data_IF_703786959744
#
_entry.id   IF_703786959744
#
_cell.length_a   1.000
_cell.length_b   1.000
_cell.length_c   1.000
_cell.angle_alpha   90.00
_cell.angle_beta   90.00
_cell.angle_gamma   90.00
#
_symmetry.space_group_name_H-M   'P 1'
#
loop_
_entity.id
_entity.type
_entity.pdbx_description
1 polymer ?
#
# COMPACT_ATOMS: atom_id res chain seq x y z
N UNK A 1 12.00 75.87 -12.64
CA UNK A 1 13.41 75.03 -12.78
C UNK A 1 12.59 73.61 -12.46
N UNK A 2 12.28 72.90 -13.33
CA UNK A 2 11.54 72.16 -13.05
C UNK A 2 11.69 70.73 -14.35
N UNK A 3 12.79 69.78 -14.14
CA UNK A 3 13.10 69.27 -15.36
C UNK A 3 14.15 68.16 -14.38
N UNK A 4 15.04 68.18 -13.21
CA UNK A 4 15.97 67.51 -13.00
C UNK A 4 15.57 66.04 -12.39
N UNK A 5 14.30 65.36 -11.94
CA UNK A 5 14.00 64.42 -10.79
C UNK A 5 13.72 63.08 -11.10
N UNK A 6 13.11 63.27 -12.69
CA UNK A 6 12.65 62.53 -13.28
C UNK A 6 13.49 61.28 -13.83
N UNK A 7 14.67 61.63 -14.02
CA UNK A 7 15.24 60.59 -14.76
C UNK A 7 16.24 59.31 -13.80
N UNK A 8 15.81 59.46 -12.36
CA UNK A 8 16.68 58.31 -11.14
C UNK A 8 15.50 56.92 -10.66
N UNK A 9 14.24 57.85 -10.99
CA UNK A 9 12.98 56.69 -10.67
C UNK A 9 13.15 55.46 -11.53
N UNK A 10 13.32 55.43 -12.71
CA UNK A 10 13.35 54.35 -13.86
C UNK A 10 14.60 53.66 -14.32
N UNK A 11 15.31 53.55 -13.51
CA UNK A 11 16.57 52.97 -13.43
C UNK A 11 16.46 52.19 -12.35
N UNK A 12 15.57 51.84 -11.02
CA UNK A 12 15.73 51.42 -9.74
C UNK A 12 14.56 50.17 -10.03
N UNK A 13 14.01 50.17 -11.16
CA UNK A 13 12.82 49.27 -11.57
C UNK A 13 13.08 47.94 -12.02
N UNK A 14 14.28 48.51 -13.07
CA UNK A 14 14.71 47.21 -13.44
C UNK A 14 15.48 46.30 -12.73
N UNK A 15 15.70 46.19 -11.21
CA UNK A 15 16.77 45.57 -10.57
C UNK A 15 16.08 44.66 -9.65
N UNK A 16 15.07 44.55 -9.28
CA UNK A 16 14.24 44.23 -8.46
C UNK A 16 13.26 42.97 -8.74
N UNK A 17 13.70 42.64 -9.97
CA UNK A 17 13.12 41.06 -10.40
C UNK A 17 13.83 39.74 -9.74
N UNK A 18 14.25 39.74 -8.15
CA UNK A 18 14.51 38.00 -8.58
C UNK A 18 13.82 37.62 -8.69
N UNK A 19 14.03 36.71 -9.36
CA UNK A 19 13.31 35.46 -10.23
C UNK A 19 13.48 34.63 -8.61
N UNK A 20 12.55 34.46 -7.67
CA UNK A 20 12.31 33.48 -6.83
C UNK A 20 11.98 32.26 -7.19
N UNK A 21 13.41 31.67 -7.53
CA UNK A 21 13.83 29.94 -7.43
C UNK A 21 12.93 29.57 -6.21
N UNK A 22 11.71 29.32 -6.79
CA UNK A 22 11.10 28.30 -5.47
C UNK A 22 11.93 27.04 -4.85
N UNK A 23 12.12 27.32 -3.64
CA UNK A 23 12.81 26.65 -2.78
C UNK A 23 12.31 25.21 -3.30
N UNK A 24 13.41 24.32 -3.08
CA UNK A 24 13.14 22.79 -3.10
C UNK A 24 12.82 23.16 -2.03
N UNK A 25 11.69 21.92 -2.36
CA UNK A 25 10.51 20.89 -1.26
C UNK A 25 11.41 20.48 -0.39
N UNK A 26 12.10 20.93 0.59
CA UNK A 26 12.60 20.13 1.87
C UNK A 26 11.55 18.91 1.91
N UNK A 27 12.04 17.61 1.52
CA UNK A 27 11.11 16.50 1.36
C UNK A 27 11.61 16.06 2.70
N UNK A 28 10.53 16.44 3.86
CA UNK A 28 10.46 16.27 5.01
C UNK A 28 9.43 15.49 5.42
N UNK A 29 9.98 14.41 5.07
CA UNK A 29 9.85 12.45 5.02
C UNK A 29 9.25 12.39 7.11
N UNK A 30 8.12 12.55 7.23
CA UNK A 30 7.61 12.36 8.24
C UNK A 30 7.58 10.60 8.82
N UNK A 31 8.26 10.38 10.36
CA UNK A 31 8.64 8.90 10.08
C UNK A 31 7.55 8.11 10.52
N UNK A 32 6.82 7.26 9.27
CA UNK A 32 5.35 6.86 9.16
C UNK A 32 5.78 5.50 9.92
N UNK A 33 5.05 5.16 10.71
CA UNK A 33 4.99 3.71 11.64
C UNK A 33 3.79 3.13 11.50
N UNK A 34 3.90 1.96 11.01
CA UNK A 34 3.01 0.97 10.17
C UNK A 34 2.55 -0.38 11.37
N UNK A 35 1.75 0.11 12.40
CA UNK A 35 1.51 -0.74 13.55
C UNK A 35 1.21 -2.22 12.91
N UNK A 36 1.62 -2.63 13.91
CA UNK A 36 1.67 -4.62 13.52
C UNK A 36 -0.08 -4.40 13.50
N UNK A 37 -0.97 -3.92 14.42
CA UNK A 37 -2.27 -4.48 15.03
C UNK A 37 -2.71 -2.93 14.81
N UNK A 38 -4.29 -3.14 13.55
CA UNK A 38 -4.75 -2.00 13.47
C UNK A 38 -6.05 -1.80 14.27
N UNK A 39 -6.41 -1.01 14.78
CA UNK A 39 -7.89 -0.89 15.77
C UNK A 39 -8.76 -1.56 14.85
N UNK A 40 -10.14 -1.42 15.53
CA UNK A 40 -11.59 -2.39 14.67
C UNK A 40 -11.95 -0.48 14.64
N UNK A 41 -12.22 -0.84 13.37
CA UNK A 41 -12.71 0.33 12.28
C UNK A 41 -11.84 1.08 11.65
N UNK A 42 -10.83 0.74 11.43
CA UNK A 42 -9.65 1.35 11.14
C UNK A 42 -9.88 1.60 9.78
N UNK A 43 -9.89 2.73 9.41
CA UNK A 43 -10.04 3.79 7.36
C UNK A 43 -9.67 2.48 6.76
N UNK A 44 -8.18 1.80 6.71
CA UNK A 44 -7.75 0.64 5.76
C UNK A 44 -8.10 -0.70 6.33
N UNK A 45 -9.45 -0.96 6.90
CA UNK A 45 -9.78 -2.16 7.01
C UNK A 45 -10.47 -2.70 5.57
N UNK A 46 -10.05 -3.54 4.71
CA UNK A 46 -10.45 -4.12 3.66
C UNK A 46 -10.70 -5.49 3.69
N UNK A 47 -11.47 -6.09 5.12
CA UNK A 47 -11.98 -7.44 5.43
C UNK A 47 -13.52 -7.36 4.37
N UNK A 48 -14.11 -6.18 4.23
CA UNK A 48 -15.59 -6.10 3.74
C UNK A 48 -15.39 -6.72 2.32
N UNK A 49 -14.09 -7.06 2.11
CA UNK A 49 -13.85 -7.22 0.42
C UNK A 49 -13.62 -9.20 0.33
N UNK A 50 -13.82 -9.86 1.66
CA UNK A 50 -13.75 -11.31 1.48
C UNK A 50 -14.73 -11.84 2.00
N UNK A 51 -15.12 -12.84 0.98
CA UNK A 51 -16.11 -14.20 1.47
C UNK A 51 -15.81 -14.99 1.95
N UNK A 52 -15.60 -14.29 3.23
CA UNK A 52 -15.39 -15.09 4.09
C UNK A 52 -16.71 -17.17 4.50
N UNK A 53 -15.84 -18.09 5.37
CA UNK A 53 -14.96 -18.45 5.05
C UNK A 53 -14.17 -18.97 4.10
N UNK A 54 -12.73 -19.19 4.16
CA UNK A 54 -11.99 -19.78 2.60
C UNK A 54 -12.50 -20.94 2.29
N UNK A 55 -12.82 -21.17 1.40
CA UNK A 55 -12.64 -23.12 0.68
C UNK A 55 -14.32 -23.28 0.42
N UNK A 56 -15.23 -22.46 1.58
CA UNK A 56 -16.21 -22.56 1.43
C UNK A 56 -17.06 -23.07 0.37
N UNK A 57 -16.89 -22.77 -1.44
CA UNK A 57 -17.07 -22.70 -2.33
C UNK A 57 -16.33 -24.22 -3.32
N UNK A 58 -15.91 -25.02 -2.39
CA UNK A 58 -15.03 -25.94 -2.56
C UNK A 58 -13.87 -25.45 -3.91
N UNK A 59 -13.46 -26.52 -4.50
CA UNK A 59 -12.16 -26.47 -5.42
C UNK A 59 -12.78 -25.70 -6.66
N UNK A 60 -11.63 -25.06 -7.10
CA UNK A 60 -11.68 -23.76 -8.06
C UNK A 60 -11.22 -24.67 -9.74
N UNK A 61 -12.22 -24.49 -10.64
CA UNK A 61 -12.03 -24.91 -12.15
C UNK A 61 -11.71 -23.59 -12.60
N UNK A 62 -10.95 -24.17 -14.04
CA UNK A 62 -10.88 -23.35 -15.01
C UNK A 62 -11.89 -23.48 -15.90
N UNK A 63 -12.41 -22.30 -16.39
CA UNK A 63 -13.29 -22.11 -17.01
C UNK A 63 -13.06 -20.73 -17.90
N UNK A 64 -13.09 -20.83 -19.41
CA UNK A 64 -12.88 -19.53 -20.46
C UNK A 64 -11.69 -18.92 -20.03
N UNK A 65 -10.27 -19.30 -19.58
CA UNK A 65 -9.40 -18.84 -19.28
C UNK A 65 -8.96 -18.18 -18.17
N UNK A 66 -10.43 -18.46 -16.85
CA UNK A 66 -10.94 -17.62 -15.78
C UNK A 66 -10.57 -18.71 -14.89
N UNK A 67 -10.34 -18.26 -13.17
CA UNK A 67 -10.58 -19.39 -12.25
C UNK A 67 -12.45 -18.91 -11.72
N UNK A 68 -12.76 -20.14 -11.37
CA UNK A 68 -14.53 -20.16 -11.01
C UNK A 68 -14.74 -21.36 -10.25
N UNK A 69 -15.50 -20.43 -8.68
CA UNK A 69 -15.81 -21.78 -7.94
C UNK A 69 -17.09 -22.07 -8.81
N UNK A 70 -17.26 -23.12 -8.45
CA UNK A 70 -18.69 -24.16 -9.03
C UNK A 70 -19.97 -23.64 -9.06
N UNK A 71 -20.35 -22.99 -7.44
CA UNK A 71 -21.49 -22.30 -7.28
C UNK A 71 -21.64 -20.82 -7.01
N UNK A 72 -20.14 -20.43 -6.75
CA UNK A 72 -19.99 -18.66 -6.64
C UNK A 72 -19.40 -17.98 -7.87
N UNK A 73 -19.07 -18.28 -9.08
CA UNK A 73 -18.76 -18.20 -10.14
C UNK A 73 -17.60 -17.61 -10.16
N UNK A 74 -17.50 -16.04 -10.63
CA UNK A 74 -16.01 -16.00 -11.07
C UNK A 74 -14.97 -15.43 -10.39
N UNK A 75 -13.92 -16.15 -10.05
CA UNK A 75 -13.52 -16.08 -9.24
C UNK A 75 -12.11 -14.80 -9.10
N UNK A 76 -11.32 -14.04 -8.57
CA UNK A 76 -10.41 -13.19 -8.74
C UNK A 76 -9.56 -13.09 -7.85
N UNK A 77 -8.09 -13.27 -7.34
CA UNK A 77 -7.58 -12.95 -6.26
C UNK A 77 -6.42 -12.05 -5.91
N UNK A 78 -6.31 -11.34 -4.92
CA UNK A 78 -6.03 -10.13 -4.22
C UNK A 78 -4.71 -11.13 -3.31
N UNK A 79 -3.84 -11.75 -3.89
CA UNK A 79 -3.03 -12.26 -2.76
C UNK A 79 -1.25 -11.66 -1.95
N UNK A 80 -1.26 -12.45 -1.29
CA UNK A 80 0.24 -11.90 -0.78
C UNK A 80 1.11 -13.47 -0.98
N UNK A 81 2.46 -12.97 -0.68
CA UNK A 81 3.49 -14.65 -0.49
C UNK A 81 3.82 -14.71 0.89
N UNK A 82 4.02 -15.97 1.14
CA UNK A 82 4.60 -16.01 2.69
C UNK A 82 5.72 -17.08 2.16
N UNK A 83 7.34 -17.03 3.07
CA UNK A 83 8.16 -17.49 2.40
C UNK A 83 9.16 -17.85 3.73
N UNK A 84 9.43 -19.23 3.46
CA UNK A 84 10.61 -20.17 4.26
C UNK A 84 9.68 -20.05 5.90
N UNK A 85 10.50 -19.68 7.33
CA UNK A 85 10.09 -19.49 8.61
C UNK A 85 8.77 -19.16 8.42
N UNK A 86 8.26 -17.83 7.67
CA UNK A 86 6.98 -17.30 7.51
C UNK A 86 5.71 -17.84 7.54
N UNK A 87 5.99 -19.16 6.65
CA UNK A 87 5.19 -20.12 6.65
C UNK A 87 4.58 -21.04 7.65
N UNK A 88 5.44 -21.08 8.91
CA UNK A 88 5.04 -21.68 10.28
C UNK A 88 5.38 -20.51 10.98
N UNK A 89 4.00 -19.80 11.53
CA UNK A 89 4.68 -18.78 12.32
C UNK A 89 4.26 -19.55 13.76
N UNK A 90 4.82 -18.79 15.14
CA UNK A 90 4.40 -19.63 16.71
C UNK A 90 2.55 -19.47 16.51
N UNK A 91 2.28 -20.42 17.37
CA UNK A 91 0.91 -20.63 17.60
C UNK A 91 0.07 -19.03 17.99
N UNK A 92 0.65 -18.77 18.57
CA UNK A 92 -0.05 -17.34 18.99
C UNK A 92 0.24 -16.00 18.38
N UNK A 93 1.07 -16.46 17.20
CA UNK A 93 1.26 -15.08 16.23
C UNK A 93 0.25 -15.75 15.18
N UNK A 94 0.04 -16.88 14.67
CA UNK A 94 -0.59 -17.26 13.69
C UNK A 94 -1.75 -16.70 13.45
N UNK A 95 -2.65 -16.37 14.36
CA UNK A 95 -3.85 -15.62 14.61
C UNK A 95 -4.00 -14.31 13.81
N UNK A 96 -2.87 -13.44 14.64
CA UNK A 96 -2.52 -12.33 14.42
C UNK A 96 -2.09 -11.80 13.16
N UNK A 97 -1.14 -12.71 12.50
CA UNK A 97 -0.98 -12.56 11.24
C UNK A 97 -2.15 -13.00 10.46
N UNK A 98 -2.95 -14.04 10.22
CA UNK A 98 -4.27 -13.99 9.77
C UNK A 98 -4.93 -12.89 9.87
N UNK A 99 -5.64 -11.74 10.96
CA UNK A 99 -6.35 -11.20 10.94
C UNK A 99 -5.32 -9.71 10.32
N UNK A 100 -4.33 -9.58 10.16
CA UNK A 100 -3.70 -8.42 9.42
C UNK A 100 -3.66 -8.64 8.15
N UNK A 101 -3.36 -10.02 7.75
CA UNK A 101 -3.66 -10.58 5.92
C UNK A 101 -5.18 -9.99 5.85
N UNK A 102 -5.98 -10.48 6.46
CA UNK A 102 -7.67 -10.42 5.80
C UNK A 102 -7.94 -8.93 6.11
N UNK A 103 -7.38 -7.88 7.19
CA UNK A 103 -7.50 -6.44 7.53
C UNK A 103 -6.92 -5.88 5.87
N UNK A 104 -6.46 -6.45 5.38
CA UNK A 104 -5.29 -5.76 3.56
C UNK A 104 -6.35 -6.22 2.74
N UNK A 105 -7.32 -7.24 2.79
CA UNK A 105 -7.87 -7.66 1.86
C UNK A 105 -7.41 -8.47 0.90
N UNK A 106 -6.57 -9.54 1.37
CA UNK A 106 -5.27 -10.60 1.02
C UNK A 106 -6.64 -11.99 0.97
N UNK A 107 -6.74 -12.21 -0.16
CA UNK A 107 -7.90 -13.18 -0.49
C UNK A 107 -6.97 -15.05 -0.75
N UNK A 108 -5.90 -14.60 -0.94
CA UNK A 108 -4.63 -15.94 -1.29
C UNK A 108 -3.72 -15.55 0.06
N UNK A 109 -2.93 -16.39 -0.33
CA UNK A 109 -1.96 -16.74 0.66
C UNK A 109 -0.79 -18.35 -0.46
N UNK A 110 0.18 -17.25 -1.00
CA UNK A 110 1.05 -18.39 -1.60
C UNK A 110 2.25 -18.36 -0.85
N UNK A 111 1.88 -20.03 -0.08
CA UNK A 111 2.96 -20.41 0.96
C UNK A 111 4.83 -20.95 -0.29
N UNK A 112 5.69 -20.06 0.02
CA UNK A 112 7.11 -20.63 -0.71
C UNK A 112 8.00 -20.94 -0.01
N UNK A 113 8.42 -21.88 -0.72
CA UNK A 113 9.40 -22.30 -0.17
C UNK A 113 9.78 -22.78 0.77
N UNK A 114 8.53 -24.22 0.84
CA UNK A 114 8.26 -25.31 2.11
C UNK A 114 9.04 -26.44 2.35
N UNK A 115 9.49 -26.87 1.14
CA UNK A 115 10.58 -27.89 0.74
C UNK A 115 12.18 -27.45 0.23
N UNK A 116 13.06 -26.02 0.64
CA UNK A 116 13.48 -25.60 0.50
C UNK A 116 14.58 -25.49 1.08
N UNK A 117 15.78 -26.44 0.87
CA UNK A 117 16.74 -26.46 1.87
C UNK A 117 17.34 -25.48 2.79
N UNK A 118 16.93 -24.64 2.48
CA UNK A 118 18.14 -23.26 3.27
C UNK A 118 16.77 -22.81 4.50
N UNK A 119 15.62 -23.54 4.65
CA UNK A 119 14.47 -23.12 5.30
C UNK A 119 14.25 -23.94 6.15
N UNK A 120 15.04 -24.56 6.81
CA UNK A 120 15.60 -25.22 8.38
C UNK A 120 16.24 -24.50 9.13
#
# INVERSE_FOLDING_TARGET
MWVFIFAVVAVALLWGQTTTVAAPLEERWAPFYLPWEAPDGAVGDARFLLDAPAGKHGFIRVRDGHFWFPQAGRARFWGVNLSGEANFPPLDVAPRLADRLAKFGFNLVRMHGLDTPWGN
#
